data_IF_131285990701
#
_entry.id   IF_131285990701
#
_cell.length_a   1.000
_cell.length_b   1.000
_cell.length_c   1.000
_cell.angle_alpha   90.00
_cell.angle_beta   90.00
_cell.angle_gamma   90.00
#
_symmetry.space_group_name_H-M   'P 1'
#
loop_
_entity.id
_entity.type
_entity.pdbx_description
1 polymer ?
#
# COMPACT_ATOMS: atom_id res chain seq x y z
N UNK A 1 16.45 -84.03 76.95
CA UNK A 1 16.59 -83.04 77.11
C UNK A 1 17.20 -82.23 76.13
N UNK A 2 16.60 -82.27 74.89
CA UNK A 2 16.03 -81.36 74.78
C UNK A 2 16.40 -79.87 74.49
N UNK A 3 17.27 -79.86 73.02
CA UNK A 3 17.94 -79.01 72.09
C UNK A 3 16.56 -77.80 72.19
N UNK A 4 16.98 -76.23 72.75
CA UNK A 4 16.11 -75.36 71.85
C UNK A 4 16.54 -74.82 70.64
N UNK A 5 15.67 -74.96 69.63
CA UNK A 5 15.64 -73.84 68.76
C UNK A 5 15.23 -72.33 68.48
N UNK A 6 16.00 -71.46 68.77
CA UNK A 6 15.48 -70.31 68.52
C UNK A 6 15.36 -69.41 66.84
N UNK A 7 14.57 -69.60 66.47
CA UNK A 7 13.94 -69.33 65.50
C UNK A 7 13.72 -68.02 65.14
N UNK A 8 14.69 -67.27 65.03
CA UNK A 8 14.68 -65.43 64.94
C UNK A 8 13.55 -64.96 63.83
N UNK A 9 12.24 -64.20 63.74
CA UNK A 9 11.76 -63.92 62.89
C UNK A 9 11.90 -62.44 62.92
N UNK A 10 13.10 -61.93 61.67
CA UNK A 10 12.93 -60.67 61.85
C UNK A 10 11.36 -59.88 60.93
N UNK A 11 11.00 -59.10 61.68
CA UNK A 11 9.44 -58.05 60.87
C UNK A 11 10.20 -57.14 60.46
N UNK A 12 10.19 -57.03 59.54
CA UNK A 12 10.70 -55.73 58.85
C UNK A 12 9.41 -54.83 58.56
N UNK A 13 9.18 -53.76 59.18
CA UNK A 13 7.41 -52.95 59.05
C UNK A 13 7.65 -52.11 57.81
N UNK A 14 7.83 -52.15 56.91
CA UNK A 14 7.93 -51.09 55.57
C UNK A 14 7.36 -49.94 56.10
N UNK A 15 7.68 -48.92 56.20
CA UNK A 15 7.11 -47.74 56.80
C UNK A 15 7.57 -46.68 55.19
N UNK A 16 6.30 -47.15 54.69
CA UNK A 16 5.42 -46.17 53.49
C UNK A 16 5.44 -45.00 53.71
N UNK A 17 6.57 -44.04 53.09
CA UNK A 17 6.50 -42.58 53.23
C UNK A 17 5.09 -42.38 52.43
N UNK A 18 4.41 -41.12 52.43
CA UNK A 18 3.29 -40.79 51.29
C UNK A 18 4.50 -39.51 50.49
N UNK A 19 4.92 -39.81 49.63
CA UNK A 19 5.40 -39.15 48.90
C UNK A 19 4.28 -38.33 48.07
N UNK A 20 4.43 -37.16 49.14
CA UNK A 20 3.25 -36.28 48.55
C UNK A 20 4.08 -35.43 47.55
N UNK A 21 3.30 -35.51 45.74
CA UNK A 21 4.04 -35.01 44.70
C UNK A 21 3.41 -33.47 44.91
N UNK A 22 3.99 -32.96 44.99
CA UNK A 22 3.66 -31.39 44.97
C UNK A 22 2.96 -31.39 43.63
N UNK A 23 1.89 -31.13 42.87
CA UNK A 23 1.89 -31.03 41.50
C UNK A 23 1.86 -29.12 41.36
N UNK A 24 2.83 -28.71 40.76
CA UNK A 24 3.09 -27.16 40.70
C UNK A 24 2.08 -27.08 39.43
N UNK A 25 0.96 -26.43 39.44
CA UNK A 25 -0.25 -26.59 38.82
C UNK A 25 0.95 -25.42 37.48
N UNK A 26 1.28 -25.62 36.16
CA UNK A 26 1.86 -24.62 35.55
C UNK A 26 0.95 -23.20 35.53
N UNK A 27 1.81 -22.54 35.57
CA UNK A 27 1.13 -20.72 36.07
C UNK A 27 0.48 -20.45 34.71
N UNK A 28 -0.67 -20.88 34.00
CA UNK A 28 -1.18 -20.64 32.75
C UNK A 28 -1.34 -18.82 32.64
N UNK A 29 -0.76 -18.29 32.03
CA UNK A 29 -0.46 -16.80 31.77
C UNK A 29 -1.66 -16.44 31.10
N UNK A 30 -3.31 -16.09 31.64
CA UNK A 30 -4.40 -16.00 30.98
C UNK A 30 -4.09 -14.30 30.17
N UNK A 31 -3.70 -14.70 29.23
CA UNK A 31 -3.51 -13.29 28.21
C UNK A 31 -4.93 -12.49 27.64
N UNK A 32 -5.48 -11.86 28.44
CA UNK A 32 -6.52 -11.55 28.38
C UNK A 32 -6.83 -10.14 26.96
N UNK A 33 -5.66 -10.23 26.07
CA UNK A 33 -6.20 -9.03 25.06
C UNK A 33 -7.04 -9.89 23.83
N UNK A 34 -7.27 -9.18 22.87
CA UNK A 34 -8.32 -9.47 22.10
C UNK A 34 -8.51 -8.24 20.75
N UNK A 35 -8.59 -8.63 19.33
CA UNK A 35 -8.53 -8.08 18.19
C UNK A 35 -9.55 -8.37 17.72
N UNK A 36 -10.27 -7.81 17.52
CA UNK A 36 -11.49 -7.96 16.28
C UNK A 36 -11.92 -7.57 15.19
N UNK A 37 -12.29 -7.04 14.42
CA UNK A 37 -13.30 -6.66 13.36
C UNK A 37 -13.69 -7.54 12.19
N UNK A 38 -14.65 -6.27 11.28
CA UNK A 38 -14.91 -7.26 9.81
C UNK A 38 -14.44 -6.71 8.88
N UNK A 39 -13.87 -7.77 7.47
CA UNK A 39 -13.78 -7.45 6.42
C UNK A 39 -14.59 -7.55 5.48
N UNK A 40 -14.54 -6.35 4.54
CA UNK A 40 -15.17 -6.17 3.54
C UNK A 40 -14.46 -5.27 2.27
N UNK A 41 -15.48 -6.22 1.49
CA UNK A 41 -14.74 -5.02 -0.35
C UNK A 41 -15.48 -3.49 -0.10
N UNK A 42 -14.60 -2.48 -0.43
CA UNK A 42 -14.95 -1.41 -0.61
C UNK A 42 -15.70 -1.05 -1.58
N UNK A 43 -15.81 -1.52 -2.68
CA UNK A 43 -16.86 -1.49 -3.79
C UNK A 43 -18.44 -1.71 -3.58
N UNK A 44 -18.63 -2.86 -3.09
CA UNK A 44 -19.69 -3.61 -3.11
C UNK A 44 -20.00 -3.95 -1.43
N UNK A 45 -19.60 -3.51 -0.95
CA UNK A 45 -19.70 -3.98 0.31
C UNK A 45 -20.16 -5.53 1.00
N UNK A 46 -19.42 -6.29 -0.12
CA UNK A 46 -19.56 -7.79 0.43
C UNK A 46 -18.18 -8.13 1.28
N UNK A 47 -19.23 -8.85 2.37
CA UNK A 47 -18.55 -9.62 3.49
C UNK A 47 -17.38 -10.19 3.26
N UNK A 48 -16.51 -10.83 3.49
CA UNK A 48 -15.11 -11.21 2.83
C UNK A 48 -14.56 -12.19 3.95
N UNK A 49 -15.27 -13.94 3.40
CA UNK A 49 -14.92 -15.01 3.90
C UNK A 49 -13.63 -15.32 3.90
N UNK A 50 -13.23 -15.84 4.33
CA UNK A 50 -11.77 -17.12 4.12
C UNK A 50 -10.70 -15.81 4.06
N UNK A 51 -11.02 -14.70 4.11
CA UNK A 51 -9.95 -13.40 4.18
C UNK A 51 -8.41 -14.05 5.83
N UNK A 52 -7.27 -13.89 5.16
CA UNK A 52 -5.76 -14.15 5.68
C UNK A 52 -5.83 -12.67 6.46
N UNK A 53 -5.77 -13.26 7.70
CA UNK A 53 -5.99 -11.70 8.79
C UNK A 53 -4.73 -12.63 9.62
N UNK A 54 -3.61 -11.71 9.78
CA UNK A 54 -2.11 -12.21 10.44
C UNK A 54 -2.33 -11.22 11.45
N UNK A 55 -1.43 -11.46 12.47
CA UNK A 55 -0.65 -10.21 13.46
C UNK A 55 0.81 -10.77 13.35
N UNK A 56 1.24 -9.90 13.17
CA UNK A 56 2.59 -9.64 12.96
C UNK A 56 3.02 -8.62 14.61
N UNK A 57 4.38 -8.87 14.97
CA UNK A 57 5.14 -7.94 15.71
C UNK A 57 5.82 -7.02 15.12
N UNK A 58 5.76 -5.43 15.60
CA UNK A 58 5.96 -4.58 15.18
C UNK A 58 7.43 -4.10 15.13
N UNK A 59 8.19 -5.09 16.08
CA UNK A 59 9.86 -4.78 15.50
C UNK A 59 10.51 -5.81 15.13
N UNK A 60 10.13 -7.12 14.81
CA UNK A 60 10.59 -8.38 14.08
C UNK A 60 9.62 -8.64 13.09
N UNK A 61 8.40 -8.27 12.53
CA UNK A 61 7.83 -8.65 11.79
C UNK A 61 7.05 -10.48 12.01
N UNK A 62 7.62 -11.15 12.99
CA UNK A 62 7.36 -12.23 12.94
C UNK A 62 5.79 -12.49 13.08
N UNK A 63 5.14 -13.24 12.45
CA UNK A 63 3.78 -13.99 13.31
C UNK A 63 3.68 -14.80 14.31
N UNK A 64 2.71 -13.78 15.01
CA UNK A 64 2.46 -14.35 16.48
C UNK A 64 0.85 -14.63 16.75
N UNK A 65 -0.18 -14.72 15.20
CA UNK A 65 -1.17 -14.94 15.45
C UNK A 65 -2.01 -14.78 14.07
N UNK A 66 -2.59 -15.78 13.53
CA UNK A 66 -3.00 -16.02 12.50
C UNK A 66 -4.53 -16.40 12.56
N UNK A 67 -5.75 -15.79 11.38
CA UNK A 67 -7.25 -16.50 11.61
C UNK A 67 -7.63 -16.29 9.88
N UNK A 68 -8.50 -16.63 10.25
CA UNK A 68 -9.46 -16.19 8.45
C UNK A 68 -10.48 -16.18 9.28
N UNK A 69 -11.20 -14.71 8.07
CA UNK A 69 -12.56 -14.68 8.67
C UNK A 69 -13.42 -15.74 8.27
N UNK A 70 -14.69 -15.32 9.16
CA UNK A 70 -15.77 -16.13 8.85
C UNK A 70 -16.61 -15.89 7.42
N UNK A 71 -17.96 -17.04 7.32
CA UNK A 71 -18.89 -16.45 6.50
C UNK A 71 -19.49 -14.57 6.47
N UNK A 72 -19.75 -14.13 7.68
CA UNK A 72 -20.27 -13.15 7.97
C UNK A 72 -18.83 -11.99 7.80
N UNK A 73 -17.42 -12.32 7.05
CA UNK A 73 -16.56 -11.29 7.68
C UNK A 73 -16.35 -11.00 8.58
N UNK A 74 -16.41 -11.89 9.67
CA UNK A 74 -15.84 -11.13 10.92
C UNK A 74 -15.16 -12.13 11.11
N UNK A 75 -13.76 -11.51 12.45
CA UNK A 75 -12.47 -12.09 12.77
C UNK A 75 -12.70 -11.95 14.05
N UNK A 76 -12.09 -12.66 15.25
CA UNK A 76 -11.98 -12.73 16.44
C UNK A 76 -10.95 -13.48 16.91
N UNK A 77 -9.63 -12.87 17.74
CA UNK A 77 -8.50 -13.78 17.80
C UNK A 77 -8.62 -13.38 19.59
N UNK A 78 -8.07 -13.79 20.22
CA UNK A 78 -7.83 -13.49 22.03
C UNK A 78 -6.65 -14.08 22.40
N UNK A 79 -5.93 -14.27 23.52
CA UNK A 79 -5.02 -14.56 24.36
C UNK A 79 -3.85 -13.73 23.90
N UNK A 80 -3.64 -13.05 22.74
CA UNK A 80 -2.41 -12.32 22.82
C UNK A 80 -1.90 -11.53 23.92
N UNK A 81 -0.37 -11.43 24.12
CA UNK A 81 0.37 -10.33 25.07
C UNK A 81 0.39 -9.29 25.11
N UNK A 82 0.26 -8.43 25.64
CA UNK A 82 0.08 -6.77 25.63
C UNK A 82 1.58 -6.56 24.29
N UNK A 83 1.60 -5.65 23.93
CA UNK A 83 2.84 -5.08 22.86
C UNK A 83 2.61 -4.15 21.55
N UNK A 84 2.87 -3.75 20.60
CA UNK A 84 3.30 -3.15 19.80
C UNK A 84 2.63 -4.42 18.41
N UNK A 85 1.83 -4.00 17.63
CA UNK A 85 1.77 -5.41 16.75
C UNK A 85 1.15 -4.79 15.38
N UNK A 86 1.41 -5.27 14.31
CA UNK A 86 1.25 -4.92 13.19
C UNK A 86 0.10 -5.86 12.53
N UNK A 87 -1.23 -5.25 12.70
CA UNK A 87 -2.24 -6.16 11.83
C UNK A 87 -2.20 -6.11 10.07
N UNK A 88 -1.75 -7.33 9.41
CA UNK A 88 -1.97 -7.61 7.93
C UNK A 88 -3.06 -8.77 7.70
N UNK A 89 -3.41 -8.07 6.77
CA UNK A 89 -4.52 -8.90 6.30
C UNK A 89 -4.48 -8.89 4.50
N UNK A 90 -4.86 -10.50 4.04
CA UNK A 90 -5.11 -10.51 2.42
C UNK A 90 -5.95 -11.29 2.01
N UNK A 91 -6.28 -11.06 0.69
CA UNK A 91 -7.04 -11.86 0.48
C UNK A 91 -7.27 -11.97 -1.35
N UNK A 92 -7.58 -12.91 -1.96
CA UNK A 92 -6.68 -12.76 -3.83
C UNK A 92 -7.38 -11.91 -4.38
N UNK A 93 -7.02 -11.19 -5.08
CA UNK A 93 -7.61 -10.11 -5.93
C UNK A 93 -7.41 -8.45 -5.47
N UNK A 94 -7.00 -8.79 -3.89
CA UNK A 94 -7.23 -7.86 -3.06
C UNK A 94 -6.22 -6.74 -3.07
N UNK A 95 -5.91 -5.72 -2.65
CA UNK A 95 -4.53 -5.35 -1.81
C UNK A 95 -4.53 -5.65 -0.82
N UNK A 96 -3.54 -5.64 -0.13
CA UNK A 96 -3.27 -6.57 1.21
C UNK A 96 -3.36 -4.69 1.76
N UNK A 97 -4.03 -5.20 3.46
CA UNK A 97 -4.14 -4.21 3.98
C UNK A 97 -3.27 -4.35 5.38
N UNK A 98 -2.35 -3.14 6.00
CA UNK A 98 -1.65 -3.31 6.85
C UNK A 98 -1.62 -1.83 8.15
N UNK A 99 -1.93 -2.09 9.30
CA UNK A 99 -2.09 -1.74 10.22
C UNK A 99 -1.53 -1.50 11.26
N UNK A 100 -0.77 -0.78 12.07
CA UNK A 100 -0.06 -0.98 13.55
C UNK A 100 -0.83 -0.60 14.64
N UNK A 101 -1.08 -1.66 15.67
CA UNK A 101 -1.64 -1.25 16.89
C UNK A 101 -0.95 -1.55 18.22
N UNK A 102 -0.96 -0.75 19.14
CA UNK A 102 -0.33 -1.49 20.70
C UNK A 102 -1.97 -1.89 21.30
N UNK A 103 -1.48 -2.82 21.96
CA UNK A 103 -2.51 -3.76 23.38
C UNK A 103 -1.84 -3.21 24.71
N UNK A 104 -2.64 -2.81 25.61
CA UNK A 104 -1.99 -2.24 26.57
C UNK A 104 -2.58 -2.17 27.87
N UNK A 105 -2.53 -2.65 29.15
CA UNK A 105 -3.41 -2.50 30.54
C UNK A 105 -4.99 -1.55 29.96
N UNK A 106 -4.72 -0.02 29.22
CA UNK A 106 -5.94 0.36 29.16
C UNK A 106 -6.61 -0.18 27.97
N UNK A 107 -5.76 -0.70 27.31
CA UNK A 107 -6.40 -0.99 25.91
C UNK A 107 -6.65 -2.83 25.78
N UNK A 108 -7.17 -3.27 26.76
CA UNK A 108 -7.42 -5.27 26.24
C UNK A 108 -7.68 -5.65 25.12
N UNK A 109 -8.84 -4.71 24.43
CA UNK A 109 -9.61 -5.19 23.02
C UNK A 109 -9.46 -4.05 22.01
N UNK A 110 -8.55 -4.47 21.19
CA UNK A 110 -8.88 -3.86 19.46
C UNK A 110 -9.34 -3.97 18.88
N UNK A 111 -10.52 -2.91 18.51
CA UNK A 111 -11.58 -3.50 17.24
C UNK A 111 -11.48 -2.43 16.65
N UNK A 112 -11.16 -3.01 15.18
CA UNK A 112 -11.01 -2.37 13.96
C UNK A 112 -12.13 -2.20 13.18
N UNK A 113 -13.50 -2.27 13.78
CA UNK A 113 -15.05 -2.16 13.56
C UNK A 113 -15.21 -2.31 11.78
N UNK A 114 -14.88 -1.59 10.64
CA UNK A 114 -14.90 -2.34 9.51
C UNK A 114 -13.45 -1.60 8.73
N UNK A 115 -13.13 -3.43 8.00
CA UNK A 115 -11.40 -2.97 7.49
C UNK A 115 -12.33 -3.06 6.06
N UNK A 116 -12.03 -2.46 5.07
CA UNK A 116 -12.15 -2.24 3.50
C UNK A 116 -11.27 -2.51 2.48
N UNK A 117 -11.68 -3.28 2.38
CA UNK A 117 -9.96 -4.13 1.42
C UNK A 117 -10.42 -3.82 -0.10
N UNK A 118 -9.51 -3.03 -1.04
CA UNK A 118 -9.67 -2.25 -2.66
C UNK A 118 -9.41 -3.59 -3.25
N UNK A 119 -10.30 -3.55 -4.29
CA UNK A 119 -9.63 -4.46 -5.98
C UNK A 119 -8.03 -4.15 -6.15
N UNK A 120 -7.46 -5.35 -6.67
CA UNK A 120 -6.07 -4.44 -7.28
C UNK A 120 -6.68 -3.65 -8.88
N UNK A 121 -7.69 -4.44 -9.37
CA UNK A 121 -7.45 -3.56 -10.41
C UNK A 121 -8.32 -2.05 -10.44
N UNK A 122 -9.65 -1.86 -9.45
CA UNK A 122 -9.28 -0.55 -9.37
C UNK A 122 -8.02 0.24 -8.65
N UNK A 123 -7.29 -0.29 -8.07
CA UNK A 123 -6.00 0.43 -7.81
C UNK A 123 -4.99 0.78 -9.57
N UNK A 124 -4.79 -0.17 -10.14
CA UNK A 124 -4.25 -0.56 -10.99
C UNK A 124 -4.80 0.47 -12.07
N UNK A 125 -6.02 0.47 -12.17
CA UNK A 125 -7.36 1.60 -12.93
C UNK A 125 -6.98 2.81 -12.84
N UNK A 126 -6.97 3.14 -11.44
CA UNK A 126 -6.18 4.35 -11.14
C UNK A 126 -5.21 4.66 -11.07
N UNK A 127 -4.18 4.10 -11.42
CA UNK A 127 -2.78 3.92 -11.88
C UNK A 127 -2.43 4.22 -13.22
N UNK A 128 -3.15 3.48 -13.94
CA UNK A 128 -3.55 4.21 -15.22
C UNK A 128 -3.81 5.37 -16.10
N UNK A 129 -4.85 5.58 -15.25
CA UNK A 129 -5.69 6.84 -15.35
C UNK A 129 -4.39 7.88 -14.76
N UNK A 130 -4.18 7.65 -14.11
CA UNK A 130 -2.77 8.78 -13.10
C UNK A 130 -1.36 8.44 -14.24
N UNK A 131 -1.22 7.56 -14.82
CA UNK A 131 -0.03 7.26 -15.53
C UNK A 131 -0.42 8.21 -17.24
N UNK A 132 -1.54 8.16 -17.33
CA UNK A 132 -2.14 8.52 -19.12
C UNK A 132 -2.27 9.94 -18.72
N UNK A 133 -3.01 10.44 -17.56
CA UNK A 133 -2.43 11.91 -17.23
C UNK A 133 -1.70 12.50 -17.10
N UNK A 134 -0.28 12.00 -16.69
CA UNK A 134 0.84 12.79 -16.71
C UNK A 134 1.15 13.99 -17.77
N UNK A 135 0.94 15.69 -17.79
CA UNK A 135 0.37 16.25 -17.97
C UNK A 135 2.14 16.80 -18.68
N UNK A 136 2.81 17.00 -17.68
CA UNK A 136 4.35 16.63 -17.69
C UNK A 136 5.63 15.14 -17.35
N UNK A 137 6.32 15.37 -17.92
CA UNK A 137 7.17 14.62 -18.31
C UNK A 137 8.49 14.58 -18.32
N UNK A 138 9.50 15.03 -16.85
CA UNK A 138 10.97 15.20 -17.45
C UNK A 138 11.86 13.85 -17.54
N UNK A 139 12.47 13.90 -18.47
CA UNK A 139 13.51 13.22 -19.62
C UNK A 139 15.18 14.17 -19.33
N UNK A 140 15.71 14.11 -17.97
CA UNK A 140 16.91 14.57 -17.84
C UNK A 140 16.62 15.74 -18.36
N UNK A 141 17.18 16.50 -19.28
CA UNK A 141 17.25 17.53 -20.01
C UNK A 141 16.27 18.18 -20.51
N UNK A 142 15.07 17.32 -20.87
CA UNK A 142 13.86 17.92 -21.86
C UNK A 142 12.21 17.73 -20.91
N UNK A 143 11.94 18.81 -21.00
CA UNK A 143 10.49 18.52 -20.63
C UNK A 143 9.62 18.38 -21.57
N UNK A 144 9.08 17.08 -21.44
CA UNK A 144 7.82 16.51 -22.83
C UNK A 144 6.70 16.94 -21.71
N UNK A 145 5.56 17.78 -22.41
CA UNK A 145 4.12 17.75 -22.59
C UNK A 145 3.44 16.79 -23.03
N UNK A 146 2.21 16.75 -22.37
CA UNK A 146 1.04 16.03 -23.00
C UNK A 146 0.35 16.63 -23.41
N UNK A 147 0.15 16.82 -24.82
CA UNK A 147 -0.71 17.68 -25.73
C UNK A 147 -2.00 17.63 -25.19
N UNK A 148 -2.50 16.47 -25.29
CA UNK A 148 -4.22 15.60 -25.26
C UNK A 148 -4.46 15.86 -23.89
N UNK A 149 -3.62 16.09 -22.92
CA UNK A 149 -3.85 16.23 -21.45
C UNK A 149 -4.78 17.36 -21.37
N UNK A 150 -4.45 18.59 -21.92
CA UNK A 150 -5.09 20.29 -22.04
C UNK A 150 -6.60 19.76 -23.04
N UNK A 151 -7.43 20.23 -22.43
CA UNK A 151 -8.94 20.32 -23.11
C UNK A 151 -8.92 21.50 -24.16
N UNK A 152 -8.58 21.98 -25.42
CA UNK A 152 -9.27 22.82 -26.17
C UNK A 152 -10.31 22.43 -26.58
N UNK A 153 -10.13 23.95 -27.44
CA UNK A 153 -11.74 23.61 -28.00
C UNK A 153 -11.50 23.58 -29.45
N UNK A 154 -13.11 22.80 -30.12
CA UNK A 154 -12.53 22.23 -31.34
C UNK A 154 -12.46 23.04 -32.79
N UNK A 155 -11.14 22.78 -33.30
CA UNK A 155 -10.61 23.63 -33.90
C UNK A 155 -9.78 24.18 -32.90
N UNK A 156 -9.34 24.57 -32.31
CA UNK A 156 -7.76 25.04 -31.44
C UNK A 156 -6.83 24.72 -32.12
N UNK A 157 -5.85 25.94 -32.42
CA UNK A 157 -4.04 26.05 -32.97
C UNK A 157 -3.67 25.95 -32.21
N UNK A 158 -2.36 25.63 -32.65
CA UNK A 158 -0.97 24.85 -31.68
C UNK A 158 -0.65 26.34 -30.57
N UNK A 159 -0.83 27.52 -31.41
CA UNK A 159 -0.92 28.61 -30.59
C UNK A 159 -2.22 29.06 -29.04
N UNK A 160 -3.07 28.02 -28.87
CA UNK A 160 -3.66 28.19 -27.86
C UNK A 160 -3.47 26.92 -27.02
N UNK A 161 -2.72 25.59 -27.72
CA UNK A 161 -2.20 24.90 -27.03
C UNK A 161 -0.71 25.35 -26.28
N UNK A 162 -0.36 25.97 -26.84
CA UNK A 162 1.02 26.65 -26.05
C UNK A 162 0.85 27.27 -25.12
N UNK A 163 0.12 28.18 -25.18
CA UNK A 163 -0.76 29.22 -24.26
C UNK A 163 -0.61 28.92 -23.00
N UNK A 164 -1.33 27.41 -23.02
CA UNK A 164 -2.16 26.66 -22.02
C UNK A 164 -0.90 25.67 -21.12
N UNK A 165 0.28 25.96 -21.78
CA UNK A 165 1.25 24.69 -21.05
C UNK A 165 2.00 26.00 -19.59
N UNK A 166 2.78 25.46 -19.26
CA UNK A 166 3.34 26.43 -18.00
C UNK A 166 4.53 26.67 -18.22
N UNK A 167 5.08 27.89 -18.16
CA UNK A 167 6.52 28.11 -18.66
C UNK A 167 6.31 28.82 -19.99
N UNK A 168 5.19 28.61 -20.80
CA UNK A 168 5.70 29.28 -21.95
C UNK A 168 4.58 29.93 -22.29
N UNK A 169 5.04 31.39 -22.91
CA UNK A 169 4.23 32.17 -23.02
C UNK A 169 4.83 32.97 -24.58
N UNK A 170 3.07 33.57 -25.28
CA UNK A 170 3.40 34.19 -27.07
C UNK A 170 3.30 35.90 -26.50
N UNK A 171 4.04 35.94 -27.34
CA UNK A 171 3.76 37.54 -27.53
C UNK A 171 2.81 37.74 -28.45
N UNK A 172 2.06 39.26 -28.41
CA UNK A 172 1.55 39.29 -29.67
C UNK A 172 2.05 39.63 -31.17
N UNK A 173 3.10 39.29 -30.93
CA UNK A 173 4.40 39.53 -32.19
C UNK A 173 4.43 37.98 -32.65
N UNK A 174 3.62 36.96 -32.01
CA UNK A 174 3.74 35.37 -32.48
C UNK A 174 5.02 34.93 -31.94
N UNK A 175 5.79 35.74 -31.11
CA UNK A 175 7.20 35.19 -29.84
C UNK A 175 7.05 34.48 -29.43
N UNK A 176 7.32 33.36 -29.07
CA UNK A 176 7.46 32.35 -28.41
C UNK A 176 8.78 31.98 -27.22
N UNK A 177 8.04 32.50 -26.51
CA UNK A 177 9.10 32.07 -24.72
C UNK A 177 8.99 31.67 -24.14
N UNK A 178 9.71 30.65 -23.51
CA UNK A 178 9.65 29.69 -22.47
C UNK A 178 10.91 29.61 -21.19
N UNK A 179 10.02 29.58 -20.19
CA UNK A 179 11.08 29.74 -19.13
C UNK A 179 11.80 31.29 -18.78
N UNK A 180 11.17 31.87 -19.47
CA UNK A 180 12.08 33.70 -19.56
C UNK A 180 13.31 33.48 -20.93
N UNK A 181 13.14 32.42 -21.57
CA UNK A 181 14.23 32.79 -22.83
C UNK A 181 13.27 32.37 -23.81
N UNK A 182 13.63 33.11 -24.86
CA UNK A 182 12.71 33.17 -26.64
C UNK A 182 13.62 31.61 -26.96
N UNK A 183 12.99 31.53 -28.18
CA UNK A 183 12.50 30.17 -28.37
C UNK A 183 12.51 30.38 -29.94
N UNK A 184 13.95 30.14 -30.35
CA UNK A 184 14.34 31.11 -31.74
C UNK A 184 13.95 29.58 -32.91
N UNK A 185 13.99 28.12 -32.87
CA UNK A 185 13.56 27.07 -33.21
C UNK A 185 12.68 26.09 -32.79
N UNK A 186 11.63 25.89 -34.02
CA UNK A 186 10.70 24.87 -33.45
C UNK A 186 10.76 23.81 -34.64
N UNK A 187 10.93 22.43 -34.38
CA UNK A 187 10.50 21.35 -34.90
C UNK A 187 9.49 20.70 -35.02
N UNK A 188 9.35 19.40 -36.07
CA UNK A 188 8.24 19.33 -35.89
C UNK A 188 8.66 17.86 -36.66
N UNK A 189 8.15 16.51 -35.94
CA UNK A 189 8.92 15.28 -35.83
C UNK A 189 9.77 15.35 -36.31
N UNK A 190 10.87 16.12 -35.18
CA UNK A 190 12.01 16.33 -35.19
C UNK A 190 12.77 16.81 -36.92
N UNK A 191 12.00 17.58 -37.84
CA UNK A 191 12.64 17.95 -38.71
C UNK A 191 12.50 19.56 -38.62
N UNK A 192 13.36 20.59 -38.77
CA UNK A 192 13.27 21.97 -39.09
C UNK A 192 12.44 22.36 -40.18
N UNK A 193 10.86 22.86 -39.62
CA UNK A 193 9.78 23.52 -40.31
C UNK A 193 10.00 25.11 -40.89
N UNK A 194 10.09 24.62 -42.13
CA UNK A 194 10.56 26.20 -42.72
C UNK A 194 10.94 27.33 -41.68
N UNK A 195 12.26 27.80 -41.77
CA UNK A 195 12.99 29.40 -41.89
C UNK A 195 12.68 29.45 -40.40
N UNK A 196 13.59 30.68 -40.58
CA UNK A 196 13.82 31.74 -39.49
C UNK A 196 12.83 32.35 -38.63
N UNK A 197 11.50 31.77 -38.64
CA UNK A 197 9.82 32.02 -38.17
C UNK A 197 9.45 31.02 -37.67
N UNK A 198 9.31 30.89 -36.70
CA UNK A 198 8.59 30.09 -35.58
C UNK A 198 7.15 30.07 -35.80
N UNK A 199 6.34 31.23 -36.30
CA UNK A 199 5.37 32.20 -35.80
C UNK A 199 4.35 31.31 -37.13
N UNK A 200 4.83 30.96 -38.28
CA UNK A 200 4.18 30.15 -39.69
C UNK A 200 3.67 28.74 -38.91
N UNK A 201 4.14 28.17 -38.30
CA UNK A 201 3.63 26.67 -37.71
C UNK A 201 2.73 26.57 -36.72
N UNK A 202 2.60 27.65 -35.68
CA UNK A 202 1.75 27.54 -34.81
C UNK A 202 0.85 28.09 -35.02
N UNK A 203 0.07 28.48 -36.40
CA UNK A 203 -0.53 29.64 -36.56
C UNK A 203 -1.27 28.77 -37.95
N UNK A 204 -0.90 27.43 -38.40
CA UNK A 204 -1.44 26.96 -39.69
C UNK A 204 -1.81 25.06 -39.13
N UNK A 205 -0.73 25.13 -37.61
CA UNK A 205 -1.40 23.58 -37.33
C UNK A 205 -2.58 23.56 -36.13
N UNK A 206 -3.05 22.80 -36.60
CA UNK A 206 -4.39 22.07 -35.53
C UNK A 206 -3.62 21.27 -34.01
N UNK A 207 -4.37 21.74 -32.71
CA UNK A 207 -3.99 21.46 -31.82
C UNK A 207 -4.48 19.47 -31.78
N UNK A 208 -5.38 19.34 -32.46
CA UNK A 208 -5.76 17.95 -31.94
C UNK A 208 -4.96 17.23 -33.13
N UNK A 209 -3.99 17.26 -33.93
CA UNK A 209 -2.69 17.11 -34.58
C UNK A 209 -1.40 16.41 -34.18
N UNK A 210 -1.53 17.67 -32.54
CA UNK A 210 0.05 17.27 -31.72
C UNK A 210 -0.74 16.05 -31.03
N UNK A 211 0.32 15.79 -30.64
CA UNK A 211 0.47 14.47 -29.54
C UNK A 211 1.15 14.51 -28.25
N UNK A 212 2.47 15.56 -28.24
CA UNK A 212 3.28 15.77 -27.39
C UNK A 212 3.99 16.92 -27.92
N UNK A 213 4.44 17.91 -26.96
CA UNK A 213 5.27 19.30 -27.10
C UNK A 213 6.75 18.60 -26.21
N UNK A 214 7.82 19.02 -26.97
CA UNK A 214 8.96 18.82 -26.00
C UNK A 214 9.55 19.99 -26.06
N UNK A 215 10.14 20.53 -24.80
CA UNK A 215 11.05 21.47 -24.38
C UNK A 215 12.62 20.87 -23.83
N UNK A 216 13.39 21.39 -24.70
CA UNK A 216 14.75 20.90 -24.45
C UNK A 216 16.13 21.95 -24.68
N UNK A 217 16.97 21.92 -23.93
CA UNK A 217 18.02 22.97 -23.89
C UNK A 217 19.34 22.22 -25.33
N UNK A 218 19.17 22.64 -26.91
CA UNK A 218 20.31 22.26 -27.74
C UNK A 218 21.28 23.06 -27.19
N UNK A 219 22.16 21.97 -26.67
CA UNK A 219 23.72 22.89 -26.19
C UNK A 219 24.38 22.89 -27.53
N UNK A 220 24.96 23.80 -27.86
CA UNK A 220 25.77 23.94 -29.12
C UNK A 220 26.69 22.88 -28.94
#
# INVERSE_FOLDING_TARGET
MCFKKLMTIILSIGFAMPVFSQQTKPKTLTYNYAVKGLVIDTSTNLKLKDAAVIILNSKDSIIKQFTRTQPDGSFFMNGMPGGDYILYISYPGYADYTEKFALDSSRTTKDFSMISLILKTHLLKEVIIKGTMSTIRIKGDTTEYNAKAYKLSPNAKVEDLLKRLPGIQIDKDGRISAQGQTINKVLVDGEEFFGDDPTLVTRNLRADMVDKVQLFDKKS
#
